data_IF_300998669147
#
_entry.id   IF_300998669147
#
_cell.length_a   1.000
_cell.length_b   1.000
_cell.length_c   1.000
_cell.angle_alpha   90.00
_cell.angle_beta   90.00
_cell.angle_gamma   90.00
#
_symmetry.space_group_name_H-M   'P 1'
#
loop_
_entity.id
_entity.type
_entity.pdbx_description
1 polymer ?
#
# COMPACT_ATOMS: atom_id res chain seq x y z
N UNK A 1 -7.33 3.97 21.26
CA UNK A 1 -8.78 3.89 20.72
C UNK A 1 -8.41 2.41 20.66
N UNK A 2 -9.34 1.47 19.65
CA UNK A 2 -9.56 0.43 19.88
C UNK A 2 -9.91 0.30 17.82
N UNK A 3 -9.61 -1.37 17.23
CA UNK A 3 -10.36 -1.40 16.18
C UNK A 3 -11.19 -1.28 15.76
N UNK A 4 -12.12 -1.12 15.73
CA UNK A 4 -13.68 -0.76 15.62
C UNK A 4 -13.59 0.57 15.71
N UNK A 5 -13.12 1.88 16.67
CA UNK A 5 -12.98 2.88 16.67
C UNK A 5 -12.34 3.14 15.37
N UNK A 6 -11.16 2.62 15.32
CA UNK A 6 -10.18 2.99 14.25
C UNK A 6 -10.88 3.14 12.87
N UNK A 7 -11.59 1.56 12.89
CA UNK A 7 -11.96 1.95 11.17
C UNK A 7 -13.01 2.84 11.11
N UNK A 8 -14.00 3.25 12.11
CA UNK A 8 -15.25 4.49 11.51
C UNK A 8 -14.31 5.63 11.55
N UNK A 9 -13.05 5.76 12.38
CA UNK A 9 -12.48 6.96 11.98
C UNK A 9 -11.74 7.09 10.44
N UNK A 10 -11.58 5.73 10.15
CA UNK A 10 -10.80 5.90 8.66
C UNK A 10 -11.97 6.59 7.73
N UNK A 11 -13.20 6.15 7.97
CA UNK A 11 -14.74 6.06 7.13
C UNK A 11 -15.25 7.84 7.22
N UNK A 12 -14.43 8.52 7.92
CA UNK A 12 -14.94 10.10 8.12
C UNK A 12 -14.29 10.49 6.64
N UNK A 13 -15.27 11.63 6.88
CA UNK A 13 -15.03 12.84 5.62
C UNK A 13 -13.57 12.82 5.61
N UNK A 14 -12.30 13.28 7.05
CA UNK A 14 -11.29 13.83 7.05
C UNK A 14 -10.86 12.98 7.54
N UNK A 15 -10.23 11.77 7.86
CA UNK A 15 -9.91 10.98 8.89
C UNK A 15 -8.10 11.41 9.49
N UNK A 16 -7.67 12.05 8.19
CA UNK A 16 -6.26 12.22 9.19
C UNK A 16 -6.43 13.67 10.50
N UNK A 17 -7.51 14.18 10.04
CA UNK A 17 -7.41 15.43 11.44
C UNK A 17 -7.81 14.77 12.65
N UNK A 18 -8.58 13.78 12.63
CA UNK A 18 -8.53 12.83 13.91
C UNK A 18 -7.12 12.26 14.34
N UNK A 19 -6.98 11.31 13.27
CA UNK A 19 -5.49 10.70 13.43
C UNK A 19 -4.49 11.49 13.91
N UNK A 20 -4.29 12.54 13.41
CA UNK A 20 -3.24 13.85 13.65
C UNK A 20 -3.48 13.82 15.36
N UNK A 21 -4.58 14.13 15.60
CA UNK A 21 -5.19 14.68 16.93
C UNK A 21 -4.72 13.35 17.69
N UNK A 22 -5.05 12.30 17.46
CA UNK A 22 -5.16 10.72 18.31
C UNK A 22 -4.01 10.00 18.08
N UNK A 23 -2.97 10.48 17.57
CA UNK A 23 -1.53 9.82 17.03
C UNK A 23 -1.48 8.93 18.11
N UNK A 24 -1.04 9.24 19.28
CA UNK A 24 -0.71 8.75 20.11
C UNK A 24 -1.54 7.07 20.59
N UNK A 25 -2.48 7.87 20.83
CA UNK A 25 -3.74 6.52 20.73
C UNK A 25 -3.19 5.65 19.83
N UNK A 26 -3.37 5.92 17.80
CA UNK A 26 -2.89 5.00 17.09
C UNK A 26 -1.78 4.37 17.52
N UNK A 27 -0.85 5.11 17.83
CA UNK A 27 0.59 4.05 18.96
C UNK A 27 0.27 2.79 19.64
N UNK A 28 -0.48 3.25 20.51
CA UNK A 28 -0.92 2.22 21.46
C UNK A 28 -1.61 1.28 21.22
N UNK A 29 -2.48 1.29 19.81
CA UNK A 29 -3.13 0.71 18.91
C UNK A 29 -2.01 -0.82 17.85
N UNK A 30 -1.29 0.32 16.88
CA UNK A 30 -0.06 0.11 15.98
C UNK A 30 1.09 0.65 16.28
N UNK A 31 2.12 0.01 16.91
CA UNK A 31 2.82 0.52 17.75
C UNK A 31 4.16 1.04 16.43
N UNK A 32 4.43 0.34 15.31
CA UNK A 32 5.08 1.13 14.42
C UNK A 32 4.92 2.04 13.94
N UNK A 33 3.62 2.75 14.10
CA UNK A 33 3.79 4.24 13.78
C UNK A 33 4.57 4.92 14.08
N UNK A 34 5.06 4.64 15.63
CA UNK A 34 6.25 5.53 16.62
C UNK A 34 7.02 6.04 15.19
N UNK A 35 7.65 5.27 14.77
CA UNK A 35 8.50 5.11 14.05
C UNK A 35 8.64 6.16 12.86
N UNK A 36 7.30 6.17 12.11
CA UNK A 36 6.73 7.16 10.88
C UNK A 36 6.86 8.96 11.34
N UNK A 37 6.73 9.10 12.37
CA UNK A 37 6.52 10.25 13.34
C UNK A 37 7.99 11.15 12.73
N UNK A 38 7.77 11.79 11.93
CA UNK A 38 8.67 13.33 11.61
C UNK A 38 9.94 12.21 10.52
N UNK A 39 9.88 11.52 10.17
CA UNK A 39 10.61 10.40 9.74
C UNK A 39 10.59 11.05 8.04
N UNK A 40 11.94 11.95 7.97
CA UNK A 40 12.66 12.25 6.88
C UNK A 40 12.59 11.09 6.13
N UNK A 41 11.75 11.19 4.70
CA UNK A 41 12.34 9.96 3.59
C UNK A 41 13.47 10.14 2.89
N UNK A 42 14.26 11.22 2.83
CA UNK A 42 15.11 11.74 2.05
C UNK A 42 15.19 11.28 0.37
N UNK A 43 14.44 11.68 0.36
CA UNK A 43 13.65 11.27 -1.41
C UNK A 43 12.91 12.27 -2.19
N UNK A 44 13.54 12.42 -3.39
CA UNK A 44 13.20 14.22 -4.31
C UNK A 44 11.47 13.34 -4.55
N UNK A 45 11.05 11.94 -4.33
CA UNK A 45 9.38 11.49 -4.68
C UNK A 45 8.24 12.09 -3.78
N UNK A 46 8.76 12.71 -2.54
CA UNK A 46 8.05 12.89 -1.07
C UNK A 46 8.67 14.17 -0.69
N UNK A 47 7.63 15.17 -0.56
CA UNK A 47 7.87 16.26 0.29
C UNK A 47 7.25 16.22 1.88
N UNK A 48 6.88 15.12 2.39
CA UNK A 48 6.29 14.85 3.77
C UNK A 48 7.41 13.98 4.23
N UNK A 49 6.93 13.56 5.99
CA UNK A 49 7.57 12.76 6.42
C UNK A 49 6.84 11.28 6.59
N UNK A 50 7.05 9.98 6.41
CA UNK A 50 6.40 9.30 6.40
C UNK A 50 5.04 8.89 7.01
N UNK A 51 4.53 9.76 8.24
CA UNK A 51 2.98 9.46 8.56
C UNK A 51 2.72 10.28 8.20
N UNK A 52 2.72 11.68 7.66
CA UNK A 52 2.19 12.73 7.04
C UNK A 52 1.51 12.22 5.13
N UNK A 53 2.58 11.86 4.88
CA UNK A 53 2.60 10.92 3.54
C UNK A 53 1.11 10.11 4.07
N UNK A 54 1.28 9.19 4.67
CA UNK A 54 0.21 8.18 4.92
C UNK A 54 -1.08 8.98 5.18
N UNK A 55 -0.95 10.19 5.69
CA UNK A 55 -2.93 10.61 6.18
C UNK A 55 -2.76 10.99 5.00
N UNK A 56 -2.45 11.61 4.28
CA UNK A 56 -2.61 12.26 2.62
C UNK A 56 -3.18 11.09 1.57
N UNK A 57 -2.14 9.82 1.65
CA UNK A 57 -2.79 8.91 1.12
C UNK A 57 -4.56 8.13 1.67
N UNK A 58 -4.84 8.15 2.75
CA UNK A 58 -5.82 7.73 3.00
C UNK A 58 -6.99 8.74 2.92
N UNK A 59 -6.65 10.39 3.05
CA UNK A 59 -7.56 11.15 2.79
C UNK A 59 -7.96 11.17 1.07
N UNK A 60 -6.92 10.93 0.21
CA UNK A 60 -7.00 10.99 -0.88
C UNK A 60 -7.59 10.00 -1.72
N UNK A 61 -7.93 8.79 -0.85
CA UNK A 61 -8.87 7.41 -1.20
C UNK A 61 -9.67 7.15 -1.50
N UNK A 62 -10.85 6.60 -2.23
CA UNK A 62 -11.99 6.64 -2.51
C UNK A 62 -12.71 5.65 -0.49
N UNK A 63 -13.59 6.79 -0.66
CA UNK A 63 -14.31 6.50 1.58
C UNK A 63 -14.41 4.94 1.32
N UNK A 64 -13.87 3.85 1.66
CA UNK A 64 -13.77 2.15 1.53
C UNK A 64 -13.39 1.96 2.30
N UNK A 65 -13.58 0.75 3.06
CA UNK A 65 -12.77 0.05 4.44
C UNK A 65 -11.47 -0.53 3.78
N UNK A 66 -11.43 -1.11 2.60
CA UNK A 66 -10.06 -1.59 1.77
C UNK A 66 -8.94 -0.77 1.45
N UNK A 67 -9.88 -0.20 0.85
CA UNK A 67 -8.75 1.27 0.48
C UNK A 67 -7.95 2.27 1.28
N UNK A 68 -9.14 2.59 2.48
CA UNK A 68 -8.61 3.54 3.81
C UNK A 68 -7.62 2.48 4.92
N UNK A 69 -7.77 1.31 4.74
CA UNK A 69 -7.33 0.71 5.70
C UNK A 69 -5.88 0.16 5.14
N UNK A 70 -5.24 -0.40 3.35
CA UNK A 70 -4.65 -0.20 2.54
C UNK A 70 -3.83 1.19 2.98
N UNK A 71 -4.31 2.11 2.83
CA UNK A 71 -3.75 3.53 2.68
C UNK A 71 -3.16 3.74 4.49
N UNK A 72 -3.98 3.07 5.31
CA UNK A 72 -3.71 3.48 6.59
C UNK A 72 -1.53 2.65 6.59
N UNK A 73 -1.64 1.52 6.12
CA UNK A 73 -0.70 0.82 6.39
C UNK A 73 0.38 0.31 5.49
N UNK A 74 0.10 0.82 3.89
CA UNK A 74 1.24 0.73 2.85
C UNK A 74 2.35 1.02 3.14
N UNK A 75 2.93 2.19 3.74
CA UNK A 75 4.55 2.75 3.64
C UNK A 75 4.54 2.56 5.41
N UNK A 76 3.99 1.99 6.52
CA UNK A 76 4.49 1.92 8.16
C UNK A 76 5.70 1.30 8.38
N UNK A 77 6.12 0.24 7.32
CA UNK A 77 7.15 -0.38 7.23
C UNK A 77 8.61 0.26 6.84
N UNK A 78 8.34 1.95 6.35
CA UNK A 78 9.67 2.10 5.75
C UNK A 78 10.40 2.59 6.62
N UNK A 79 10.29 2.75 7.96
CA UNK A 79 11.18 3.49 9.28
C UNK A 79 12.34 2.43 9.50
N UNK A 80 11.57 1.20 9.21
CA UNK A 80 12.10 -0.40 9.65
C UNK A 80 13.11 -0.52 8.40
N UNK A 81 12.65 -0.59 7.26
CA UNK A 81 13.74 -1.03 6.43
C UNK A 81 14.34 -0.06 5.64
N UNK A 82 14.58 1.04 6.04
CA UNK A 82 15.29 2.17 6.05
C UNK A 82 17.03 2.25 5.54
N UNK A 83 17.21 2.11 4.70
CA UNK A 83 18.92 2.54 4.07
C UNK A 83 18.96 3.46 3.06
N UNK A 84 20.05 4.14 3.92
CA UNK A 84 21.03 5.29 3.24
C UNK A 84 21.70 5.27 1.92
N UNK A 85 21.86 5.77 1.08
CA UNK A 85 23.28 5.28 0.26
C UNK A 85 24.21 6.78 0.59
N UNK A 86 25.34 6.18 -0.31
CA UNK A 86 26.72 7.26 -0.60
C UNK A 86 26.29 8.46 -0.61
N UNK A 87 24.88 9.18 -1.16
CA UNK A 87 24.44 10.28 -1.81
C UNK A 87 23.23 11.00 -0.62
N UNK A 88 23.37 10.21 0.12
CA UNK A 88 22.57 11.07 1.35
C UNK A 88 21.02 10.92 1.00
N UNK A 89 20.75 9.43 -0.30
CA UNK A 89 19.19 9.45 -0.62
C UNK A 89 18.54 8.03 0.14
N UNK A 90 17.41 8.19 0.39
CA UNK A 90 16.70 7.15 1.18
C UNK A 90 15.84 5.93 0.50
N UNK A 91 16.48 4.59 0.65
CA UNK A 91 15.91 3.72 0.16
C UNK A 91 14.82 2.92 0.66
N UNK A 92 13.73 2.35 0.45
CA UNK A 92 12.90 1.65 1.07
C UNK A 92 12.71 -0.15 0.43
N UNK A 93 13.75 -0.84 0.86
CA UNK A 93 13.58 -1.78 0.14
C UNK A 93 12.66 -2.89 0.68
N UNK A 94 12.26 -3.77 -0.07
CA UNK A 94 10.14 -4.59 0.17
C UNK A 94 9.79 -3.75 1.70
N UNK A 95 9.31 -2.53 1.68
CA UNK A 95 8.71 -1.85 2.67
C UNK A 95 7.40 -2.22 2.56
N UNK A 96 6.89 -2.70 1.52
CA UNK A 96 6.16 -3.11 1.18
C UNK A 96 5.39 -4.62 1.80
N UNK A 97 6.37 -5.23 1.50
CA UNK A 97 6.05 -6.89 2.25
C UNK A 97 6.02 -6.78 3.60
N UNK A 98 7.00 -5.69 4.51
CA UNK A 98 7.06 -5.41 5.98
C UNK A 98 6.40 -5.20 6.41
N UNK A 99 5.33 -4.13 5.22
CA UNK A 99 4.16 -3.22 5.62
C UNK A 99 2.65 -4.48 5.59
N UNK A 100 3.02 -5.69 4.71
CA UNK A 100 1.65 -6.55 4.48
C UNK A 100 1.99 -7.11 5.87
N UNK A 101 3.28 -7.63 6.43
CA UNK A 101 3.28 -8.63 7.45
C UNK A 101 3.02 -8.00 8.73
N UNK A 102 3.17 -6.50 9.40
CA UNK A 102 2.30 -5.53 10.24
C UNK A 102 0.93 -5.49 9.79
N UNK A 103 0.46 -5.16 8.94
CA UNK A 103 -1.01 -5.27 8.81
C UNK A 103 -1.47 -6.89 9.36
N UNK A 104 -1.45 -7.75 8.54
CA UNK A 104 -1.50 -9.00 8.87
C UNK A 104 -1.77 -9.52 9.90
N UNK A 105 -0.32 -8.97 11.04
CA UNK A 105 -0.42 -9.40 12.49
C UNK A 105 -1.34 -8.39 13.00
N UNK A 106 -2.02 -7.29 12.85
CA UNK A 106 -2.81 -6.30 13.28
C UNK A 106 -4.71 -7.17 13.04
N UNK A 107 -4.53 -7.33 11.60
CA UNK A 107 -5.86 -7.82 11.19
C UNK A 107 -5.96 -9.13 12.12
N UNK A 108 -5.46 -10.08 12.45
CA UNK A 108 -4.97 -11.29 13.28
C UNK A 108 -5.82 -11.35 14.37
N UNK A 109 -4.70 -10.27 14.98
CA UNK A 109 -5.33 -10.46 16.28
C UNK A 109 -6.35 -9.60 16.63
N UNK A 110 -6.98 -8.66 16.09
CA UNK A 110 -8.51 -8.37 16.07
C UNK A 110 -9.20 -8.76 15.17
N UNK A 111 -9.23 -10.36 14.73
CA UNK A 111 -10.76 -10.76 14.21
C UNK A 111 -11.36 -9.94 12.85
N UNK A 112 -10.16 -9.57 12.16
CA UNK A 112 -10.98 -9.06 10.90
C UNK A 112 -11.28 -9.72 9.58
N UNK A 113 -12.01 -9.72 8.76
CA UNK A 113 -12.64 -10.55 7.78
C UNK A 113 -11.76 -11.00 7.14
N UNK A 114 -11.71 -12.78 6.18
CA UNK A 114 -11.02 -12.88 5.76
C UNK A 114 -10.45 -12.37 4.46
N UNK A 115 -11.55 -12.22 3.65
CA UNK A 115 -11.23 -11.30 2.58
C UNK A 115 -11.21 -9.64 2.11
N UNK A 116 -11.26 -8.97 3.51
CA UNK A 116 -10.75 -8.17 4.03
C UNK A 116 -9.88 -8.20 3.84
N UNK A 117 -8.51 -8.86 4.81
CA UNK A 117 -7.36 -9.22 4.67
C UNK A 117 -6.63 -9.17 3.66
N UNK A 118 -7.41 -10.32 3.10
CA UNK A 118 -6.45 -10.75 1.26
C UNK A 118 -6.44 -9.24 0.50
N UNK A 119 -7.70 -8.68 0.47
CA UNK A 119 -8.20 -7.15 -0.71
C UNK A 119 -6.67 -6.34 -0.06
N UNK A 120 -6.78 -6.11 1.61
CA UNK A 120 -5.95 -4.85 1.62
C UNK A 120 -4.16 -5.34 1.38
N UNK A 121 -3.79 -6.76 1.76
CA UNK A 121 -2.44 -7.11 1.68
C UNK A 121 -2.46 -7.03 0.01
N UNK A 122 -2.89 -7.61 -0.70
CA UNK A 122 -2.85 -7.50 -1.90
C UNK A 122 -2.27 -6.27 -2.34
N UNK A 123 -3.32 -4.61 -2.34
CA UNK A 123 -3.21 -3.33 -2.26
C UNK A 123 -1.43 -2.99 -1.53
N UNK A 124 -1.44 -3.06 -0.56
CA UNK A 124 0.13 -2.78 -0.03
C UNK A 124 0.95 -3.78 -0.82
N UNK A 125 1.13 -5.22 -0.99
CA UNK A 125 1.98 -5.48 -1.87
C UNK A 125 2.17 -5.13 -3.44
N UNK A 126 1.56 -4.53 -3.84
CA UNK A 126 1.51 -4.10 -5.25
C UNK A 126 1.54 -2.57 -5.53
N UNK A 127 1.57 -1.76 -4.44
CA UNK A 127 1.11 -0.32 -4.55
C UNK A 127 2.60 0.54 -5.03
N UNK A 128 3.43 -0.31 -5.05
CA UNK A 128 4.88 0.42 -5.45
C UNK A 128 5.17 -0.06 -6.63
N UNK A 129 4.46 -1.02 -7.29
CA UNK A 129 5.02 -1.55 -8.31
C UNK A 129 4.61 -1.14 -9.85
N UNK A 130 6.08 -0.91 -10.23
CA UNK A 130 6.07 -0.01 -11.43
C UNK A 130 5.73 -0.80 -12.78
N UNK A 131 4.47 -1.25 -13.26
CA UNK A 131 4.33 -1.97 -14.48
C UNK A 131 4.83 -1.75 -15.57
N UNK A 132 5.23 -0.94 -15.64
CA UNK A 132 5.84 -0.08 -16.81
C UNK A 132 7.79 -1.02 -17.04
N UNK A 133 8.33 -1.45 -16.09
CA UNK A 133 9.07 -2.46 -15.49
C UNK A 133 9.42 -3.62 -15.74
N UNK A 134 8.11 -4.17 -16.09
CA UNK A 134 7.89 -5.76 -15.53
C UNK A 134 8.20 -6.19 -17.35
N UNK A 135 8.67 -7.39 -16.89
CA UNK A 135 8.33 -8.67 -18.15
C UNK A 135 6.85 -8.59 -18.24
N UNK A 136 6.31 -9.17 -19.68
CA UNK A 136 5.27 -9.91 -19.89
C UNK A 136 4.76 -10.75 -19.26
N UNK A 137 5.68 -11.96 -18.70
CA UNK A 137 5.31 -12.89 -17.54
C UNK A 137 5.01 -12.65 -16.95
N UNK A 138 6.08 -11.32 -15.89
CA UNK A 138 5.84 -10.50 -14.66
C UNK A 138 4.06 -9.91 -14.61
N UNK A 139 4.09 -9.38 -15.56
CA UNK A 139 2.54 -8.67 -15.96
C UNK A 139 1.40 -9.84 -15.94
N UNK A 140 1.64 -10.99 -16.55
CA UNK A 140 0.66 -11.87 -16.51
C UNK A 140 0.37 -12.43 -15.88
N UNK A 141 1.59 -12.56 -14.39
CA UNK A 141 1.22 -13.56 -13.31
C UNK A 141 0.26 -12.52 -12.48
N UNK A 142 0.90 -11.21 -12.40
CA UNK A 142 0.08 -10.57 -11.50
C UNK A 142 -1.28 -10.37 -12.05
N UNK A 143 -2.04 -9.86 -12.89
CA UNK A 143 -3.07 -10.00 -13.68
C UNK A 143 -3.96 -11.59 -13.44
N UNK A 144 -3.46 -12.30 -13.46
CA UNK A 144 -3.90 -13.56 -12.91
C UNK A 144 -3.85 -13.67 -11.47
N UNK A 145 -3.22 -12.84 -10.28
CA UNK A 145 -3.05 -12.70 -9.10
C UNK A 145 -4.37 -12.16 -8.79
N UNK A 146 -4.98 -10.86 -9.08
CA UNK A 146 -5.73 -10.09 -9.54
C UNK A 146 -7.23 -10.15 -9.92
N UNK A 147 -8.21 -9.93 -9.59
CA UNK A 147 -9.41 -9.91 -9.87
C UNK A 147 -9.29 -8.66 -10.76
N UNK A 148 -10.50 -8.08 -11.57
CA UNK A 148 -10.56 -6.82 -12.14
C UNK A 148 -10.73 -5.69 -11.53
N UNK A 149 -11.72 -6.05 -10.36
CA UNK A 149 -11.70 -5.15 -8.97
C UNK A 149 -10.80 -5.00 -8.24
N UNK A 150 -10.15 -5.87 -8.31
CA UNK A 150 -8.84 -5.58 -7.60
C UNK A 150 -7.52 -4.81 -8.48
N UNK A 151 -7.66 -4.87 -9.40
CA UNK A 151 -6.61 -3.98 -10.34
C UNK A 151 -7.31 -2.35 -10.47
N UNK A 152 -8.85 -2.42 -10.42
CA UNK A 152 -9.62 -0.89 -10.30
C UNK A 152 -8.71 -0.56 -9.33
N UNK A 153 -8.92 -1.20 -8.03
CA UNK A 153 -8.29 -0.62 -6.46
C UNK A 153 -7.56 -0.69 -6.68
N UNK A 154 -5.81 -1.06 -7.35
CA UNK A 154 -4.83 -1.12 -6.77
C UNK A 154 -4.11 0.20 -7.83
N UNK A 155 -5.26 0.48 -9.29
CA UNK A 155 -4.80 1.88 -9.76
C UNK A 155 -5.32 3.17 -9.17
N UNK A 156 -6.51 3.04 -8.20
CA UNK A 156 -7.19 4.34 -7.55
C UNK A 156 -6.35 4.25 -6.46
N UNK A 157 -5.48 3.29 -5.56
CA UNK A 157 -4.64 3.38 -5.11
C UNK A 157 -3.71 4.16 -5.21
N UNK A 158 -2.63 3.61 -6.70
CA UNK A 158 -1.55 4.28 -6.68
C UNK A 158 -1.67 5.66 -7.47
N UNK A 159 -2.88 6.26 -7.45
CA UNK A 159 -3.39 7.44 -7.67
C UNK A 159 -3.47 8.12 -6.57
N UNK A 160 -3.91 7.45 -5.63
CA UNK A 160 -3.79 8.06 -4.29
C UNK A 160 -2.72 8.53 -3.62
N UNK A 161 -1.63 7.49 -3.74
CA UNK A 161 -0.75 7.35 -3.64
C UNK A 161 0.22 8.80 -4.06
N UNK A 162 0.16 8.58 -5.59
CA UNK A 162 1.10 9.79 -6.47
C UNK A 162 0.43 11.12 -5.65
N UNK A 163 -0.56 11.52 -5.72
CA UNK A 163 -1.50 12.34 -5.04
C UNK A 163 -1.01 12.98 -3.82
N UNK A 164 -0.13 12.49 -3.31
CA UNK A 164 0.21 12.35 -1.74
C UNK A 164 1.69 12.58 -1.61
N UNK A 165 2.84 12.79 -3.10
CA UNK A 165 4.12 12.70 -3.08
C UNK A 165 4.02 14.03 -3.63
N UNK A 166 5.18 14.66 -4.33
CA UNK A 166 5.63 15.86 -4.93
C UNK A 166 5.45 15.97 -6.21
N UNK A 167 4.28 17.10 -6.58
CA UNK A 167 3.79 17.60 -7.66
C UNK A 167 3.99 17.49 -8.95
N UNK A 168 5.34 17.58 -8.87
CA UNK A 168 6.43 17.52 -9.95
C UNK A 168 6.11 16.13 -10.89
N UNK A 169 5.63 14.96 -10.10
CA UNK A 169 5.58 14.02 -10.32
C UNK A 169 3.89 13.59 -10.97
N UNK A 170 3.28 14.47 -10.86
CA UNK A 170 1.92 14.19 -11.60
C UNK A 170 1.47 14.06 -12.76
N UNK A 171 2.60 14.39 -13.71
CA UNK A 171 2.22 13.65 -14.86
C UNK A 171 2.36 12.51 -15.50
N UNK A 172 2.81 11.56 -14.33
CA UNK A 172 2.76 9.77 -14.10
C UNK A 172 1.41 9.30 -14.17
N UNK A 173 0.21 10.51 -13.67
CA UNK A 173 -1.37 10.17 -13.87
C UNK A 173 -1.80 9.40 -15.36
N UNK A 174 -1.17 9.96 -16.25
CA UNK A 174 -1.61 9.15 -17.54
C UNK A 174 -0.86 8.44 -17.57
N UNK A 175 0.29 7.99 -17.40
CA UNK A 175 0.72 7.22 -17.43
C UNK A 175 0.10 5.84 -16.36
N UNK A 176 -0.22 5.89 -15.42
CA UNK A 176 -0.98 5.00 -14.91
C UNK A 176 -2.29 4.40 -15.71
N UNK A 177 -3.14 5.12 -15.97
CA UNK A 177 -4.15 4.94 -16.78
C UNK A 177 -3.99 4.29 -17.97
N UNK A 178 -2.52 4.74 -18.53
CA UNK A 178 -2.59 3.89 -19.82
C UNK A 178 -1.66 2.61 -19.49
N UNK A 179 -1.45 2.41 -18.67
CA UNK A 179 -0.83 0.88 -17.61
C UNK A 179 -1.73 0.29 -17.72
N UNK A 180 -3.04 0.59 -16.43
CA UNK A 180 -4.12 -0.30 -16.34
C UNK A 180 -4.91 -0.53 -17.64
N UNK A 181 -5.12 0.09 -18.83
CA UNK A 181 -6.17 0.06 -20.25
C UNK A 181 -5.25 -1.38 -20.58
N UNK A 182 -3.88 -0.79 -20.54
CA UNK A 182 -2.92 -2.41 -21.58
C UNK A 182 -2.80 -3.45 -20.57
N UNK A 183 -3.18 -3.66 -19.24
CA UNK A 183 -3.28 -4.58 -18.64
C UNK A 183 -4.66 -5.12 -18.92
N UNK A 184 -5.49 -4.76 -18.54
CA UNK A 184 -7.14 -5.11 -18.69
C UNK A 184 -7.71 -5.50 -19.80
N UNK A 185 -6.79 -4.61 -21.11
CA UNK A 185 -7.18 -4.79 -22.60
C UNK A 185 -6.39 -6.33 -23.28
N UNK A 186 -5.12 -6.66 -22.87
CA UNK A 186 -4.14 -7.61 -23.11
C UNK A 186 -4.53 -9.29 -22.98
N UNK A 187 -4.74 -9.30 -21.22
CA UNK A 187 -5.08 -10.60 -21.01
C UNK A 187 -6.67 -10.76 -20.88
N UNK A 188 -6.91 -12.26 -21.42
CA UNK A 188 -8.16 -12.40 -21.07
C UNK A 188 -7.80 -13.57 -19.81
N UNK A 189 -8.38 -13.49 -18.81
CA UNK A 189 -8.37 -13.99 -17.05
C UNK A 189 -9.33 -15.53 -17.38
N UNK A 190 -8.33 -16.26 -17.27
CA UNK A 190 -8.38 -18.31 -16.96
C UNK A 190 -9.20 -17.86 -15.85
N UNK A 191 -10.49 -18.51 -15.43
CA UNK A 191 -11.09 -18.17 -14.19
C UNK A 191 -10.53 -19.69 -13.22
N UNK A 192 -9.36 -20.52 -13.49
CA UNK A 192 -9.69 -21.41 -12.62
C UNK A 192 -7.88 -21.76 -12.24
N UNK A 193 -6.91 -20.84 -11.87
CA UNK A 193 -5.73 -21.49 -11.14
C UNK A 193 -5.76 -20.27 -9.93
N UNK A 194 -6.73 -19.59 -9.76
CA UNK A 194 -6.39 -18.39 -8.47
C UNK A 194 -5.36 -18.58 -7.16
N UNK A 195 -5.13 -20.15 -6.96
CA UNK A 195 -5.07 -20.14 -5.74
C UNK A 195 -3.43 -20.63 -5.62
N UNK A 196 -2.80 -20.74 -6.78
CA UNK A 196 -1.28 -21.29 -6.98
C UNK A 196 0.00 -20.15 -6.84
N UNK A 197 -0.11 -18.85 -7.13
CA UNK A 197 0.75 -17.94 -7.37
C UNK A 197 0.68 -17.59 -6.14
N UNK A 198 0.08 -16.49 -5.45
CA UNK A 198 0.01 -16.20 -4.30
C UNK A 198 1.10 -16.78 -3.54
N UNK A 199 1.21 -18.30 -3.25
CA UNK A 199 2.08 -18.66 -2.05
C UNK A 199 3.55 -18.49 -2.57
N UNK A 200 3.90 -18.23 -3.94
CA UNK A 200 4.88 -17.99 -4.47
C UNK A 200 6.14 -16.58 -4.62
N UNK A 201 5.20 -15.86 -4.03
CA UNK A 201 5.59 -14.41 -3.93
C UNK A 201 5.74 -14.16 -2.48
N UNK A 202 5.03 -15.28 -1.37
CA UNK A 202 4.89 -14.82 0.34
C UNK A 202 5.64 -15.40 0.80
N UNK A 203 6.32 -16.32 -0.18
CA UNK A 203 7.77 -17.33 0.57
C UNK A 203 9.22 -17.30 0.08
N UNK A 204 9.83 -15.93 1.00
CA UNK A 204 11.20 -15.66 0.33
C UNK A 204 12.08 -16.98 0.57
N UNK A 205 11.21 -17.42 1.77
CA UNK A 205 12.25 -18.51 2.55
C UNK A 205 12.21 -19.71 1.76
N UNK A 206 12.92 -19.77 0.56
CA UNK A 206 13.74 -21.82 0.19
C UNK A 206 14.39 -21.36 -0.85
N UNK A 207 15.89 -21.11 -0.62
CA UNK A 207 17.27 -20.94 -1.49
C UNK A 207 17.99 -21.38 -0.49
N UNK A 208 17.89 -22.52 0.03
CA UNK A 208 19.57 -23.13 0.47
C UNK A 208 20.35 -23.37 -0.60
#
# INVERSE_FOLDING_TARGET
MNTVELIKILLEYKPSDILRKRKEELVELIPEFKACFNFDQKSKWHTYDVFEHILHVVDNVDNTPVLRIAALFHDVAKPIVYEEDRFGVGHFPNHWTKSAEIFSEFAIKNNLDNELIEKVNKLIMFHDLNFGRLTEEEKKAIVEALSEEEIELLFKFKKADLLAQNEEYYYLLDDYQKQKENILSKYERSSNEKYHIWFRWSNPIRKS
#
